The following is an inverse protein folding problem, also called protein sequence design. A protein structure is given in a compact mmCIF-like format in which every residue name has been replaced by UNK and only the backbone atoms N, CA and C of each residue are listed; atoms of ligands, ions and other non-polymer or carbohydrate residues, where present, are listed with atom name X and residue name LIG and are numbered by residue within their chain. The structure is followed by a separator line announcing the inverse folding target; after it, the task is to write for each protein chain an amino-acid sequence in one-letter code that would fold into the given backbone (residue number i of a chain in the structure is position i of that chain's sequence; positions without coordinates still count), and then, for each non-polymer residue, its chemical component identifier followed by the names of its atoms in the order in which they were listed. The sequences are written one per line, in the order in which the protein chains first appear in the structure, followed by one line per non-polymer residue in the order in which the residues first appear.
data_IF_192513974005
#
_entry.id   IF_192513974005
#
_cell.length_a   1.000
_cell.length_b   1.000
_cell.length_c   1.000
_cell.angle_alpha   90.00
_cell.angle_beta   90.00
_cell.angle_gamma   90.00
#
_symmetry.space_group_name_H-M   'P 1'
#
loop_
_entity.id
_entity.type
_entity.pdbx_description
1 polymer ?
#
# COMPACT_ATOMS: atom_id res chain seq x y z
N UNK A 1 -8.36 1.37 22.12
CA UNK A 1 -8.08 1.59 20.92
C UNK A 1 -8.23 0.40 20.15
N UNK A 2 -9.49 0.45 19.11
CA UNK A 2 -9.83 -0.77 18.51
C UNK A 2 -8.95 -0.89 17.19
N UNK A 3 -8.43 -2.47 17.22
CA UNK A 3 -7.51 -2.52 15.35
C UNK A 3 -8.65 -2.23 14.12
N UNK A 4 -7.93 -1.91 13.80
CA UNK A 4 -8.57 -2.03 12.40
C UNK A 4 -8.48 -2.70 11.11
N UNK A 5 -8.89 -3.33 10.58
CA UNK A 5 -8.17 -4.29 9.63
C UNK A 5 -7.40 -3.53 8.03
N UNK A 6 -7.22 -4.53 7.31
CA UNK A 6 -6.56 -4.14 6.54
C UNK A 6 -7.48 -3.11 5.33
N UNK A 7 -8.83 -4.31 5.29
CA UNK A 7 -9.73 -3.31 4.71
C UNK A 7 -10.25 -1.78 4.87
N UNK A 8 -10.06 -1.89 6.21
CA UNK A 8 -10.76 -0.13 6.54
C UNK A 8 -9.70 0.51 6.07
N UNK A 9 -8.33 0.50 6.64
CA UNK A 9 -7.19 1.12 5.97
C UNK A 9 -6.89 1.16 5.10
N UNK A 10 -7.06 0.46 4.06
CA UNK A 10 -6.71 0.21 2.69
C UNK A 10 -8.14 1.44 1.84
N UNK A 11 -8.87 1.01 2.11
CA UNK A 11 -10.44 1.70 1.15
C UNK A 11 -10.74 3.14 2.01
N UNK A 12 -10.31 3.35 3.70
CA UNK A 12 -11.15 4.70 4.30
C UNK A 12 -9.53 5.09 4.41
N UNK A 13 -8.79 4.64 5.36
CA UNK A 13 -7.80 5.84 6.15
C UNK A 13 -6.64 6.03 4.62
N UNK A 14 -6.46 4.95 4.07
CA UNK A 14 -5.21 5.23 2.98
C UNK A 14 -5.30 6.61 2.34
N UNK A 15 -7.23 6.43 1.46
CA UNK A 15 -6.91 7.61 0.65
C UNK A 15 -7.24 9.35 1.53
N UNK A 16 -7.73 9.10 2.79
CA UNK A 16 -7.57 10.41 3.61
C UNK A 16 -6.26 10.94 3.91
N UNK A 17 -4.76 9.72 3.52
CA UNK A 17 -3.64 10.18 4.19
C UNK A 17 -3.21 10.59 3.27
N UNK A 18 -3.66 10.24 1.80
CA UNK A 18 -2.77 11.01 0.40
C UNK A 18 -2.52 11.88 -0.03
N UNK A 19 -1.11 12.32 -0.28
CA UNK A 19 -0.88 13.91 -0.24
C UNK A 19 -0.82 14.16 -2.28
N UNK A 20 -1.56 14.62 -2.46
CA UNK A 20 -1.94 14.84 -3.93
C UNK A 20 -1.30 15.66 -4.44
N UNK A 21 -0.60 16.43 -3.85
CA UNK A 21 0.53 17.29 -3.87
C UNK A 21 2.10 16.89 -4.16
N UNK A 22 2.32 15.99 -3.60
CA UNK A 22 3.14 14.37 -3.75
C UNK A 22 3.26 13.64 -4.58
N UNK A 23 1.80 13.62 -5.54
CA UNK A 23 1.53 12.68 -6.40
C UNK A 23 1.75 13.00 -7.89
N UNK A 24 2.30 14.63 -8.33
CA UNK A 24 2.11 14.71 -9.34
C UNK A 24 3.37 13.61 -10.42
N UNK A 25 3.06 13.65 -11.38
CA UNK A 25 3.49 12.89 -11.93
C UNK A 25 3.77 11.49 -12.05
N UNK A 26 2.44 10.68 -10.78
CA UNK A 26 2.53 9.60 -10.61
C UNK A 26 1.74 8.96 -11.53
N UNK A 27 1.59 8.10 -12.34
CA UNK A 27 0.47 7.20 -12.97
C UNK A 27 1.16 5.94 -13.08
N UNK A 28 0.36 5.07 -11.68
CA UNK A 28 0.65 3.83 -11.56
C UNK A 28 -0.49 3.07 -11.26
N UNK A 29 -0.21 1.87 -11.29
CA UNK A 29 -0.85 0.74 -10.33
C UNK A 29 -0.72 -0.29 -9.53
N UNK A 30 -1.16 -0.27 -8.52
CA UNK A 30 -0.47 -1.19 -7.29
C UNK A 30 -1.16 -2.53 -7.11
N UNK A 31 -1.00 -3.36 -6.98
CA UNK A 31 -1.58 -4.62 -6.06
C UNK A 31 -0.99 -5.19 -4.82
N UNK A 32 -1.73 -4.66 -4.14
CA UNK A 32 -1.51 -5.12 -2.45
C UNK A 32 -2.07 -6.09 -2.01
N UNK A 33 -1.38 -7.24 -1.60
CA UNK A 33 -1.77 -8.38 -1.29
C UNK A 33 -1.21 -8.43 0.59
N UNK A 34 -2.06 -8.79 0.93
CA UNK A 34 -2.15 -9.10 2.26
C UNK A 34 -2.33 -10.56 2.97
N UNK A 35 -1.43 -11.12 3.87
CA UNK A 35 -2.18 -12.55 4.01
C UNK A 35 -2.53 -12.34 5.54
N UNK A 36 -3.14 -13.30 5.95
CA UNK A 36 -3.81 -13.84 6.60
C UNK A 36 -5.45 -14.19 6.90
N UNK A 37 -6.00 -14.15 7.90
CA UNK A 37 -7.42 -14.22 8.28
C UNK A 37 -8.74 -13.14 8.13
N UNK A 38 -8.29 -12.08 7.83
CA UNK A 38 -8.23 -11.13 7.15
C UNK A 38 -8.20 -10.17 6.61
N UNK A 39 -6.67 -10.79 5.47
CA UNK A 39 -6.20 -10.56 4.77
C UNK A 39 -7.23 -10.29 3.32
N UNK A 40 -6.15 -9.82 1.77
CA UNK A 40 -7.26 -10.20 0.91
C UNK A 40 -6.00 -9.12 -0.47
N UNK A 41 -6.42 -8.87 -1.20
CA UNK A 41 -6.26 -8.24 -2.20
C UNK A 41 -6.68 -7.13 -2.90
N UNK A 42 -5.73 -6.10 -3.10
CA UNK A 42 -6.49 -4.70 -3.69
C UNK A 42 -5.50 -3.95 -4.29
N UNK A 43 -6.26 -2.97 -5.39
CA UNK A 43 -5.96 -2.42 -6.57
C UNK A 43 -6.12 -1.32 -5.76
N UNK A 44 -4.59 -0.35 -6.22
CA UNK A 44 -4.68 1.36 -5.93
C UNK A 44 -4.03 1.78 -6.92
N UNK A 45 -4.96 2.62 -7.56
CA UNK A 45 -4.45 3.05 -8.76
C UNK A 45 -4.27 4.33 -8.44
N UNK A 46 -3.61 5.14 -8.86
CA UNK A 46 -3.01 6.74 -8.91
C UNK A 46 -2.50 6.99 -10.45
N UNK A 47 -3.39 8.31 -10.38
CA UNK A 47 -3.39 8.94 -11.96
C UNK A 47 -4.46 10.31 -11.84
N UNK A 48 -3.65 11.65 -12.47
CA UNK A 48 -4.05 12.61 -12.22
C UNK A 48 -4.10 13.25 -10.50
N UNK A 49 -3.53 12.97 -10.16
CA UNK A 49 -3.38 12.87 -8.28
C UNK A 49 -4.44 12.44 -7.58
N UNK A 50 -5.09 11.61 -8.29
CA UNK A 50 -6.46 10.93 -7.18
C UNK A 50 -5.64 9.87 -7.48
N UNK A 51 -6.11 9.15 -6.05
CA UNK A 51 -5.93 7.63 -5.77
C UNK A 51 -7.72 7.10 -5.68
N UNK A 52 -7.50 5.73 -6.45
CA UNK A 52 -8.93 5.10 -5.97
C UNK A 52 -8.23 3.79 -5.69
N UNK A 53 -8.55 2.99 -4.79
CA UNK A 53 -8.75 1.76 -4.20
C UNK A 53 -10.03 0.98 -4.43
N UNK A 54 -9.72 -0.43 -4.70
CA UNK A 54 -10.45 -1.05 -4.97
C UNK A 54 -10.00 -2.38 -4.49
N UNK A 55 -10.80 -3.41 -3.91
CA UNK A 55 -10.89 -4.90 -3.57
C UNK A 55 -10.94 -5.47 -5.18
N UNK A 56 -9.45 -6.94 -5.06
CA UNK A 56 -9.45 -6.86 -6.24
C UNK A 56 -7.74 -7.41 -6.93
N UNK A 57 -7.75 -7.93 -8.21
CA UNK A 57 -6.70 -8.11 -8.58
C UNK A 57 -6.21 -7.53 -9.84
N UNK A 58 -5.38 -7.29 -9.98
CA UNK A 58 -4.82 -6.32 -11.62
C UNK A 58 -4.18 -7.61 -11.86
N UNK A 59 -4.51 -7.37 -13.32
CA UNK A 59 -3.84 -8.48 -14.28
C UNK A 59 -1.72 -8.13 -14.68
N UNK A 60 -2.15 -6.65 -14.60
CA UNK A 60 -0.54 -6.36 -14.76
C UNK A 60 -0.48 -5.09 -13.69
N UNK A 61 -0.10 -5.44 -12.39
CA UNK A 61 0.39 -4.17 -12.18
C UNK A 61 1.64 -3.49 -12.18
N UNK A 62 1.77 -2.47 -12.07
CA UNK A 62 3.23 -2.21 -12.10
C UNK A 62 4.12 -2.37 -11.03
N UNK A 63 3.59 -2.40 -9.47
CA UNK A 63 3.99 -2.77 -8.55
C UNK A 63 3.27 -3.79 -8.19
N UNK A 64 3.66 -4.93 -7.23
CA UNK A 64 2.74 -5.89 -6.38
C UNK A 64 3.73 -5.42 -4.68
N UNK A 65 2.45 -5.15 -3.68
CA UNK A 65 3.15 -5.03 -2.03
C UNK A 65 2.77 -6.67 -1.77
N UNK A 66 3.25 -6.99 -1.11
CA UNK A 66 2.82 -8.61 -0.60
C UNK A 66 3.38 -8.94 1.03
N UNK A 67 2.48 -8.84 2.16
CA UNK A 67 2.84 -8.43 3.81
C UNK A 67 1.81 -9.71 4.48
N UNK A 68 2.28 -9.85 5.57
CA UNK A 68 1.40 -10.19 6.41
C UNK A 68 0.65 -9.22 7.09
N UNK A 69 -0.78 -9.66 6.89
CA UNK A 69 -1.62 -8.96 7.89
C UNK A 69 -1.07 -8.15 9.18
N UNK A 70 -0.38 -8.61 9.97
CA UNK A 70 0.20 -8.38 11.40
C UNK A 70 1.52 -7.22 11.22
N UNK A 71 2.41 -7.47 9.89
CA UNK A 71 3.19 -6.85 9.40
C UNK A 71 2.47 -5.38 8.92
N UNK A 72 1.58 -5.57 7.93
CA UNK A 72 0.78 -4.61 7.58
C UNK A 72 0.46 -3.64 8.67
N UNK A 73 -0.37 -3.93 9.89
CA UNK A 73 -0.74 -3.20 10.55
C UNK A 73 0.09 -2.58 11.42
N UNK A 74 1.24 -3.48 11.84
CA UNK A 74 2.58 -2.81 12.17
C UNK A 74 2.84 -1.29 11.95
N UNK A 75 3.07 -1.45 10.73
CA UNK A 75 3.67 -0.64 9.47
C UNK A 75 2.96 0.68 9.57
N UNK A 76 1.25 0.59 9.46
CA UNK A 76 0.21 1.68 9.29
C UNK A 76 0.43 2.32 10.72
N UNK A 77 0.36 1.67 11.75
CA UNK A 77 0.64 2.08 12.98
C UNK A 77 1.93 2.90 14.02
N UNK A 78 3.09 2.82 12.67
CA UNK A 78 4.42 3.58 13.16
C UNK A 78 5.06 2.09 13.72
N UNK A 79 4.33 1.22 14.30
CA UNK A 79 5.43 0.07 14.88
C UNK A 79 6.48 -0.76 13.83
N UNK A 80 6.43 -0.65 12.60
CA UNK A 80 7.10 -1.21 11.99
C UNK A 80 7.71 -0.40 10.75
N UNK A 81 9.13 0.11 10.32
CA UNK A 81 9.53 0.60 10.02
C UNK A 81 9.35 -0.14 8.45
N UNK A 82 8.67 0.79 6.91
CA UNK A 82 8.76 0.06 5.57
C UNK A 82 10.14 -0.03 4.81
N UNK A 83 10.88 0.85 5.15
CA UNK A 83 12.63 0.51 4.57
C UNK A 83 13.13 -1.09 5.55
N UNK A 84 13.03 -1.29 6.63
CA UNK A 84 13.22 -2.29 7.67
C UNK A 84 12.76 -3.35 7.28
N UNK A 85 11.00 -3.32 7.42
CA UNK A 85 10.16 -4.04 6.75
C UNK A 85 10.69 -5.32 5.48
N UNK A 86 10.81 -4.41 4.21
CA UNK A 86 11.57 -4.41 2.76
C UNK A 86 12.75 -4.78 3.56
N UNK A 87 14.06 -4.83 3.95
CA UNK A 87 15.46 -5.28 4.39
C UNK A 87 15.32 -7.19 5.25
N UNK A 88 14.23 -7.03 6.02
CA UNK A 88 13.92 -8.09 6.91
C UNK A 88 13.02 -9.00 6.41
N UNK A 89 12.64 -8.86 4.76
CA UNK A 89 11.54 -9.60 3.78
C UNK A 89 10.21 -9.73 4.90
N UNK A 90 9.91 -8.52 5.53
CA UNK A 90 8.44 -8.83 5.96
C UNK A 90 7.51 -7.67 5.12
N UNK A 91 7.96 -7.39 3.88
CA UNK A 91 7.57 -6.69 3.01
C UNK A 91 7.96 -7.29 1.74
N UNK A 92 7.45 -7.53 0.99
CA UNK A 92 7.99 -8.12 -0.26
C UNK A 92 7.15 -7.68 -1.43
N UNK A 93 8.35 -6.60 -2.28
CA UNK A 93 8.22 -5.83 -3.83
C UNK A 93 8.60 -6.71 -4.80
N UNK A 94 7.22 -6.91 -5.67
CA UNK A 94 7.98 -7.17 -7.35
C UNK A 94 7.31 -5.96 -7.94
N UNK A 95 8.22 -5.82 -9.32
CA UNK A 95 7.92 -5.26 -10.26
C UNK A 95 8.82 -3.65 -9.90
N UNK A 96 8.15 -2.39 -10.17
CA UNK A 96 9.23 -1.06 -10.21
C UNK A 96 9.10 -0.21 -8.82
N UNK A 97 10.13 -0.97 -7.94
CA UNK A 97 10.44 -0.71 -6.74
C UNK A 97 10.75 1.02 -6.87
N UNK A 98 11.05 1.34 -7.72
CA UNK A 98 11.42 3.09 -8.09
C UNK A 98 10.15 3.63 -7.63
N UNK A 99 8.81 2.97 -7.93
CA UNK A 99 7.08 3.25 -7.68
C UNK A 99 7.06 3.31 -5.88
N UNK A 100 7.77 2.73 -5.50
CA UNK A 100 7.40 2.40 -3.80
C UNK A 100 7.94 3.72 -3.62
N UNK A 101 9.59 3.81 -3.68
CA UNK A 101 9.34 5.20 -2.97
C UNK A 101 9.28 6.40 -3.11
N UNK A 102 8.49 6.55 -4.21
CA UNK A 102 7.12 7.65 -4.79
C UNK A 102 5.94 7.73 -4.01
N UNK A 103 5.54 6.50 -4.12
CA UNK A 103 4.11 6.61 -2.82
C UNK A 103 4.51 6.57 -1.62
N UNK A 104 5.70 6.22 -1.05
CA UNK A 104 6.59 6.42 0.50
C UNK A 104 5.72 7.71 0.23
N UNK A 105 6.35 8.84 -0.31
CA UNK A 105 6.05 10.29 -0.15
C UNK A 105 5.45 10.85 -0.36
N UNK A 106 4.19 10.10 -1.15
CA UNK A 106 2.91 10.73 -1.28
C UNK A 106 1.99 9.83 -0.24
N UNK A 107 2.31 9.89 0.84
CA UNK A 107 1.92 9.38 2.20
C UNK A 107 0.91 7.87 1.91
N UNK A 108 1.19 6.91 0.72
CA UNK A 108 1.11 5.82 0.79
C UNK A 108 0.90 4.25 1.83
N UNK A 109 2.10 4.95 2.72
CA UNK A 109 2.88 3.82 3.95
C UNK A 109 3.36 5.04 4.59
#
# INVERSE_FOLDING_TARGET
MEAKTPKEILEKDLPGRFKADKAEGIDTVVQIDIKGTRGGSWIVTIRDQKMEVKEGTSPSPKLTVEMAETDFLDLVNGKLDGIMAFFTGKLKLKGDVAVALKLRDAGFL
#
